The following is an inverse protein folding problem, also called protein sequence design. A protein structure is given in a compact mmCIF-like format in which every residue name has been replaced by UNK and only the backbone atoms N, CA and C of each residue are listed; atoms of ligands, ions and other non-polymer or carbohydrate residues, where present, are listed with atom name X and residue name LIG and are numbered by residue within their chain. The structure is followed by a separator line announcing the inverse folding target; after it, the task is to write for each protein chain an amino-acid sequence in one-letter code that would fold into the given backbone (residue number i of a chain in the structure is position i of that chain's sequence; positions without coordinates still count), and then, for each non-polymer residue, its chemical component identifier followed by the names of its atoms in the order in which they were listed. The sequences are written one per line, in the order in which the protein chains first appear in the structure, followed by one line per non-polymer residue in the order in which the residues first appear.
data_IF_145704320857
#
_entry.id   IF_145704320857
#
_cell.length_a   1.000
_cell.length_b   1.000
_cell.length_c   1.000
_cell.angle_alpha   90.00
_cell.angle_beta   90.00
_cell.angle_gamma   90.00
#
_symmetry.space_group_name_H-M   'P 1'
#
loop_
_entity.id
_entity.type
_entity.pdbx_description
1 polymer ?
#
# COMPACT_ATOMS: atom_id res chain seq x y z
N UNK A 1 -53.40 -0.45 -21.42
CA UNK A 1 -52.58 -0.38 -21.71
C UNK A 1 -51.64 0.09 -20.40
N UNK A 2 -51.22 -1.07 -19.79
CA UNK A 2 -50.62 -0.96 -18.41
C UNK A 2 -49.35 -1.17 -18.10
N UNK A 3 -48.44 0.19 -18.19
CA UNK A 3 -47.06 0.06 -18.16
C UNK A 3 -46.32 -0.34 -17.06
N UNK A 4 -45.85 -1.89 -17.54
CA UNK A 4 -45.08 -2.30 -16.58
C UNK A 4 -43.85 -2.02 -15.78
N UNK A 5 -44.14 -1.76 -14.77
CA UNK A 5 -42.88 -1.81 -13.70
C UNK A 5 -42.01 -2.82 -14.01
N UNK A 6 -40.53 -1.84 -13.86
CA UNK A 6 -39.52 -2.78 -14.26
C UNK A 6 -39.07 -3.38 -13.07
N UNK A 7 -38.71 -4.84 -13.13
CA UNK A 7 -38.34 -5.74 -12.12
C UNK A 7 -37.49 -5.21 -10.79
N UNK A 8 -37.85 -5.19 -10.01
CA UNK A 8 -37.47 -4.45 -8.74
C UNK A 8 -35.99 -5.66 -8.31
N UNK A 9 -34.53 -5.01 -8.65
CA UNK A 9 -33.46 -5.07 -8.80
C UNK A 9 -33.12 -6.12 -7.43
N UNK A 10 -32.92 -7.43 -7.22
CA UNK A 10 -32.39 -8.22 -6.24
C UNK A 10 -31.12 -7.14 -5.49
N UNK A 11 -31.88 -6.97 -4.31
CA UNK A 11 -30.70 -6.64 -3.42
C UNK A 11 -29.44 -7.67 -3.25
N UNK A 12 -29.31 -8.31 -3.80
CA UNK A 12 -28.16 -9.74 -3.17
C UNK A 12 -27.73 -9.97 -4.84
N UNK A 13 -28.25 -9.53 -5.47
CA UNK A 13 -26.94 -9.35 -7.06
C UNK A 13 -26.00 -8.44 -6.90
N UNK A 14 -24.63 -9.36 -5.94
CA UNK A 14 -23.97 -8.39 -5.52
C UNK A 14 -22.45 -7.52 -6.86
N UNK A 15 -22.93 -6.63 -6.48
CA UNK A 15 -22.41 -5.61 -7.86
C UNK A 15 -20.71 -5.82 -7.55
N UNK A 16 -20.07 -6.52 -7.25
CA UNK A 16 -18.74 -6.98 -7.44
C UNK A 16 -18.22 -7.34 -8.56
N UNK A 17 -16.73 -6.51 -8.38
CA UNK A 17 -16.16 -6.95 -10.04
C UNK A 17 -15.89 -8.07 -10.52
N UNK A 18 -15.99 -8.58 -11.80
CA UNK A 18 -15.84 -10.04 -12.26
C UNK A 18 -14.33 -10.44 -12.10
N UNK A 19 -14.17 -11.68 -11.93
CA UNK A 19 -13.12 -12.32 -11.78
C UNK A 19 -12.15 -12.41 -13.00
N UNK A 20 -10.84 -12.06 -12.40
CA UNK A 20 -10.26 -11.51 -13.44
C UNK A 20 -9.48 -12.31 -14.91
N UNK A 21 -10.04 -13.99 -14.14
CA UNK A 21 -9.31 -14.94 -14.68
C UNK A 21 -8.25 -15.46 -13.88
N UNK A 22 -7.94 -17.08 -14.05
CA UNK A 22 -7.05 -18.05 -13.37
C UNK A 22 -5.57 -17.09 -13.53
N UNK A 23 -4.93 -16.77 -15.23
CA UNK A 23 -3.75 -16.83 -15.27
C UNK A 23 -2.99 -15.53 -14.85
N UNK A 24 -4.18 -14.76 -15.13
CA UNK A 24 -3.52 -13.12 -14.29
C UNK A 24 -3.78 -13.01 -12.56
N UNK A 25 -4.86 -13.83 -12.07
CA UNK A 25 -4.47 -14.42 -10.70
C UNK A 25 -3.16 -15.10 -10.03
N UNK A 26 -2.69 -16.12 -10.94
CA UNK A 26 -1.84 -16.99 -10.53
C UNK A 26 -0.14 -15.90 -11.01
N UNK A 27 -0.49 -15.30 -11.64
CA UNK A 27 0.85 -13.91 -11.78
C UNK A 27 1.00 -13.09 -11.10
N UNK A 28 0.08 -12.62 -10.85
CA UNK A 28 -0.24 -11.41 -9.70
C UNK A 28 0.10 -12.50 -8.51
N UNK A 29 -0.40 -13.44 -8.40
CA UNK A 29 -0.04 -14.20 -6.96
C UNK A 29 2.04 -14.22 -6.73
N UNK A 30 2.07 -14.85 -7.88
CA UNK A 30 3.48 -15.13 -7.92
C UNK A 30 4.36 -14.18 -7.79
N UNK A 31 4.26 -12.92 -8.26
CA UNK A 31 5.00 -11.80 -8.77
C UNK A 31 4.75 -10.59 -6.88
N UNK A 32 3.73 -11.41 -6.27
CA UNK A 32 3.18 -10.58 -4.82
C UNK A 32 4.51 -11.30 -3.87
N UNK A 33 4.01 -13.03 -4.33
CA UNK A 33 5.01 -13.40 -3.43
C UNK A 33 6.93 -13.55 -3.40
N UNK A 34 6.93 -13.48 -4.66
CA UNK A 34 8.42 -12.86 -4.95
C UNK A 34 8.98 -11.39 -4.12
N UNK A 35 7.76 -10.64 -4.59
CA UNK A 35 8.09 -9.27 -4.09
C UNK A 35 8.41 -9.40 -2.22
N UNK A 36 7.57 -10.08 -1.43
CA UNK A 36 7.59 -10.47 -0.35
C UNK A 36 8.77 -11.38 0.01
N UNK A 37 8.87 -12.26 -0.85
CA UNK A 37 10.47 -12.62 -0.15
C UNK A 37 11.29 -11.89 -0.09
N UNK A 38 11.64 -11.24 -1.45
CA UNK A 38 12.72 -10.40 -1.57
C UNK A 38 12.48 -8.98 -0.21
N UNK A 39 11.25 -8.71 -0.01
CA UNK A 39 11.44 -7.86 1.22
C UNK A 39 11.71 -8.78 2.53
N UNK A 40 11.29 -10.32 2.55
CA UNK A 40 11.23 -10.43 4.16
C UNK A 40 13.04 -11.26 3.93
N UNK A 41 14.22 -11.09 2.81
CA UNK A 41 15.04 -10.87 2.72
C UNK A 41 16.06 -10.05 3.39
N UNK A 42 15.79 -8.82 2.78
CA UNK A 42 15.93 -7.34 3.22
C UNK A 42 15.53 -7.25 4.58
N UNK A 43 14.73 -7.19 4.99
CA UNK A 43 14.00 -7.20 6.41
C UNK A 43 14.97 -8.00 7.34
N UNK A 44 15.63 -8.73 6.99
CA UNK A 44 16.05 -10.05 8.06
C UNK A 44 17.86 -9.20 7.54
N UNK A 45 17.80 -9.34 6.74
CA UNK A 45 19.28 -8.20 6.86
C UNK A 45 19.09 -7.15 7.18
N UNK A 46 18.54 -6.19 7.46
CA UNK A 46 18.43 -4.63 8.06
C UNK A 46 17.88 -4.79 9.48
N UNK A 47 17.08 -5.98 9.98
CA UNK A 47 16.68 -6.21 11.37
C UNK A 47 15.60 -5.05 11.72
N UNK A 48 14.80 -4.98 10.39
CA UNK A 48 13.71 -4.05 10.74
C UNK A 48 12.19 -4.86 9.97
N UNK A 49 12.02 -5.97 10.14
CA UNK A 49 10.93 -7.19 9.82
C UNK A 49 9.19 -6.33 10.21
N UNK A 50 8.85 -5.89 11.07
CA UNK A 50 7.76 -4.96 11.43
C UNK A 50 7.49 -3.71 9.92
N UNK A 51 8.30 -3.41 9.01
CA UNK A 51 8.32 -2.92 8.01
C UNK A 51 7.64 -3.70 7.22
N UNK A 52 7.41 -5.05 6.88
CA UNK A 52 7.55 -5.92 5.92
C UNK A 52 5.52 -5.50 6.29
N UNK A 53 4.92 -5.60 6.89
CA UNK A 53 3.28 -5.44 7.02
C UNK A 53 2.62 -4.75 5.92
N UNK A 54 3.17 -2.81 5.92
CA UNK A 54 2.87 -2.33 5.57
C UNK A 54 3.29 -2.61 3.67
N UNK A 55 4.09 -2.39 3.55
CA UNK A 55 4.95 -2.89 2.60
C UNK A 55 4.57 -4.15 1.76
N UNK A 56 3.86 -5.40 2.36
CA UNK A 56 3.49 -6.63 2.06
C UNK A 56 1.99 -6.09 1.32
N UNK A 57 0.88 -5.22 1.95
CA UNK A 57 -0.28 -4.80 1.37
C UNK A 57 0.10 -4.10 0.15
N UNK A 58 1.28 -3.28 0.07
CA UNK A 58 1.66 -2.40 -1.07
C UNK A 58 1.91 -2.92 -2.27
N UNK A 59 2.88 -4.55 -2.04
CA UNK A 59 2.91 -5.14 -3.20
C UNK A 59 1.94 -5.57 -3.53
N UNK A 60 0.57 -6.58 -2.92
CA UNK A 60 -0.38 -6.59 -2.99
C UNK A 60 -1.46 -5.95 -3.70
N UNK A 61 -1.40 -4.41 -3.81
CA UNK A 61 -1.87 -3.44 -4.39
C UNK A 61 -1.50 -3.10 -5.99
N UNK A 62 0.19 -3.49 -5.96
CA UNK A 62 0.75 -2.82 -7.02
C UNK A 62 0.45 -3.84 -8.00
N UNK A 63 0.49 -5.29 -7.30
CA UNK A 63 0.26 -6.77 -8.17
C UNK A 63 -1.29 -7.14 -8.98
N UNK A 64 -1.87 -6.29 -7.72
CA UNK A 64 -3.81 -6.98 -8.17
C UNK A 64 -4.44 -6.01 -8.94
N UNK A 65 -3.95 -4.56 -8.25
CA UNK A 65 -4.52 -3.37 -8.66
C UNK A 65 -3.45 -2.36 -9.73
N UNK A 66 -2.86 -2.47 -10.57
CA UNK A 66 -2.05 -2.11 -10.88
C UNK A 66 -2.23 -0.62 -11.33
N UNK A 67 -3.52 -0.79 -12.30
CA UNK A 67 -4.01 0.86 -12.86
C UNK A 67 -4.65 2.00 -12.04
N UNK A 68 -5.03 1.27 -10.48
CA UNK A 68 -5.75 1.71 -9.64
C UNK A 68 -4.70 3.07 -8.99
N UNK A 69 -5.47 4.35 -8.32
CA UNK A 69 -5.10 5.22 -7.88
C UNK A 69 -3.95 4.84 -6.71
N UNK A 70 -4.32 3.84 -5.81
CA UNK A 70 -3.83 3.47 -4.37
C UNK A 70 -2.25 2.80 -4.94
N UNK A 71 -2.20 2.13 -5.82
CA UNK A 71 -1.19 1.55 -6.20
C UNK A 71 0.20 2.56 -7.29
N UNK A 72 -0.18 3.90 -7.22
CA UNK A 72 0.60 4.53 -8.60
C UNK A 72 2.16 4.59 -7.58
N UNK A 73 3.46 5.23 -8.43
CA UNK A 73 4.47 5.59 -7.64
C UNK A 73 4.51 6.60 -6.64
N UNK A 74 3.65 7.79 -7.35
CA UNK A 74 3.53 8.82 -6.66
C UNK A 74 2.83 8.51 -4.96
N UNK A 75 1.71 7.83 -4.94
CA UNK A 75 1.07 7.49 -3.65
C UNK A 75 2.01 6.61 -2.85
N UNK A 76 2.37 5.57 -3.11
CA UNK A 76 2.79 4.62 -2.58
C UNK A 76 4.72 5.36 -1.98
N UNK A 77 5.35 6.03 -2.66
CA UNK A 77 6.29 7.02 -2.11
C UNK A 77 5.95 7.85 -1.38
N UNK A 78 5.01 8.75 -1.72
CA UNK A 78 4.55 10.20 -0.48
C UNK A 78 4.10 9.62 0.44
N UNK A 79 3.06 8.56 0.11
CA UNK A 79 2.43 7.69 1.32
C UNK A 79 3.04 7.55 2.32
N UNK A 80 4.35 6.26 2.15
CA UNK A 80 4.64 5.32 2.60
C UNK A 80 6.27 6.36 3.74
N UNK A 81 6.78 7.58 2.64
CA UNK A 81 7.66 8.32 3.21
C UNK A 81 6.99 9.61 4.24
N UNK A 82 5.94 9.97 3.74
CA UNK A 82 5.07 10.76 4.66
C UNK A 82 4.26 10.62 6.00
N UNK A 83 3.73 8.84 5.69
CA UNK A 83 3.25 8.53 6.98
C UNK A 83 4.44 8.32 7.95
N UNK A 84 5.71 7.25 7.20
CA UNK A 84 6.76 7.07 8.55
C UNK A 84 7.11 8.37 9.32
N UNK A 85 7.46 9.46 8.41
CA UNK A 85 7.80 11.06 8.90
C UNK A 85 6.79 10.97 10.13
N UNK A 86 5.36 11.08 9.92
CA UNK A 86 4.33 11.75 10.67
C UNK A 86 4.14 10.81 12.40
N UNK A 87 4.33 9.61 11.77
CA UNK A 87 4.86 8.62 13.04
C UNK A 87 5.83 9.06 13.90
N UNK A 88 7.29 9.29 13.00
CA UNK A 88 8.47 9.07 14.09
C UNK A 88 8.42 10.73 14.49
N UNK A 89 7.03 12.01 14.23
CA UNK A 89 6.93 13.16 14.87
C UNK A 89 6.28 12.98 15.57
N UNK A 90 5.14 12.37 15.33
CA UNK A 90 4.42 11.82 16.78
C UNK A 90 4.73 10.97 18.04
N UNK A 91 5.38 9.67 18.09
CA UNK A 91 6.11 9.45 19.15
C UNK A 91 7.42 10.25 19.63
N UNK A 92 8.05 10.87 19.19
CA UNK A 92 8.88 11.96 19.55
C UNK A 92 8.20 12.74 20.22
N UNK A 93 6.83 13.48 19.93
CA UNK A 93 6.46 14.54 20.76
C UNK A 93 5.15 13.91 21.72
N UNK A 94 4.40 13.39 21.37
CA UNK A 94 3.70 12.42 22.36
C UNK A 94 4.16 11.24 23.11
N UNK A 95 4.98 10.59 22.52
CA UNK A 95 5.69 9.58 23.17
C UNK A 95 5.32 8.09 22.42
N UNK A 96 5.14 6.86 23.25
CA UNK A 96 5.07 5.78 22.59
C UNK A 96 3.25 5.21 23.48
N UNK A 97 2.61 5.52 22.42
CA UNK A 97 1.23 4.44 23.01
C UNK A 97 0.33 4.76 22.03
N UNK A 98 -0.76 3.07 22.33
CA UNK A 98 -1.61 3.15 21.24
C UNK A 98 -2.77 4.34 20.50
N UNK A 99 -3.00 5.26 21.76
CA UNK A 99 -3.24 6.76 21.35
C UNK A 99 -3.02 7.47 20.37
N UNK A 100 -1.62 7.42 20.72
CA UNK A 100 -0.35 7.77 19.80
C UNK A 100 -0.18 7.44 18.03
N UNK A 101 -0.35 6.14 18.31
CA UNK A 101 -0.58 5.31 17.32
C UNK A 101 -1.90 5.65 16.62
N UNK A 102 -2.65 5.53 16.81
CA UNK A 102 -3.79 6.20 16.10
C UNK A 102 -4.50 7.80 15.96
N UNK A 103 -4.09 8.66 16.64
CA UNK A 103 -3.38 10.10 16.48
C UNK A 103 -2.42 9.74 14.73
N UNK A 104 -1.68 9.46 14.92
CA UNK A 104 -0.55 8.93 13.97
C UNK A 104 -1.21 8.90 12.40
N UNK A 105 -1.67 7.83 12.57
CA UNK A 105 -2.46 7.21 11.53
C UNK A 105 -3.23 8.18 11.04
N UNK A 106 -4.22 8.52 11.71
CA UNK A 106 -5.52 9.39 11.03
C UNK A 106 -4.98 10.72 10.51
N UNK A 107 -3.95 11.54 11.30
CA UNK A 107 -2.90 12.64 10.60
C UNK A 107 -2.14 12.21 8.92
N UNK A 108 -1.92 10.88 9.00
CA UNK A 108 -1.19 10.36 7.50
C UNK A 108 -2.30 10.05 6.56
N UNK A 109 -3.69 9.75 7.18
CA UNK A 109 -5.27 9.99 5.95
C UNK A 109 -4.68 10.99 5.68
N UNK A 110 -5.48 11.89 6.47
CA UNK A 110 -4.81 13.57 6.43
C UNK A 110 -4.00 14.63 5.56
N UNK A 111 -3.13 14.02 5.28
CA UNK A 111 -1.92 14.21 4.76
C UNK A 111 -2.22 13.81 3.32
N UNK A 112 -2.06 11.91 3.09
CA UNK A 112 -2.77 11.82 2.08
C UNK A 112 -3.44 12.09 1.08
N UNK A 113 -4.82 12.55 1.85
CA UNK A 113 -5.51 13.05 1.21
C UNK A 113 -5.50 14.47 0.48
N UNK A 114 -4.93 15.35 1.62
CA UNK A 114 -4.17 16.66 0.79
C UNK A 114 -3.42 16.68 -0.43
N UNK A 115 -2.33 15.82 -0.44
CA UNK A 115 -1.04 15.21 -1.11
C UNK A 115 -1.83 14.59 -2.81
N UNK A 116 -3.39 13.85 -2.17
CA UNK A 116 -3.83 13.59 -3.40
C UNK A 116 -2.79 12.20 -4.01
N UNK A 117 -2.15 11.70 -2.85
CA UNK A 117 -1.69 10.62 -2.55
C UNK A 117 -1.85 9.25 -1.93
N UNK A 118 -2.92 8.99 -2.05
CA UNK A 118 -3.74 8.28 -1.08
C UNK A 118 -2.82 6.89 -1.27
N UNK A 119 -2.41 6.09 0.22
CA UNK A 119 -1.76 4.80 -0.22
C UNK A 119 -2.05 4.17 1.20
N UNK A 120 -3.39 3.11 0.97
CA UNK A 120 -3.84 3.09 2.25
C UNK A 120 -2.87 2.39 3.56
N UNK A 121 -1.95 1.68 2.75
CA UNK A 121 -1.04 0.71 3.88
C UNK A 121 0.17 1.87 4.64
N UNK A 122 -0.10 2.73 4.27
CA UNK A 122 0.78 3.37 4.59
C UNK A 122 0.42 4.19 6.16
N UNK A 123 -0.97 4.16 6.38
CA UNK A 123 -1.58 4.56 7.67
C UNK A 123 -1.12 3.73 8.51
N UNK A 124 -0.81 1.99 8.14
CA UNK A 124 -0.22 1.22 9.61
C UNK A 124 1.36 1.47 9.00
N UNK A 125 1.82 2.09 8.72
CA UNK A 125 3.33 2.90 8.92
C UNK A 125 3.56 3.96 10.00
N UNK A 126 2.45 4.44 9.95
CA UNK A 126 2.78 5.65 11.37
C UNK A 126 2.26 4.97 12.16
N UNK A 127 1.69 4.15 12.36
CA UNK A 127 1.78 3.28 13.44
C UNK A 127 2.72 2.11 14.12
N UNK A 128 3.29 1.33 13.09
CA UNK A 128 4.32 0.85 12.85
C UNK A 128 5.97 1.97 13.80
N UNK A 129 5.75 3.19 13.46
CA UNK A 129 6.72 3.87 13.54
C UNK A 129 6.64 4.61 15.53
N UNK A 130 5.33 4.89 15.74
CA UNK A 130 5.14 5.11 16.96
C UNK A 130 5.40 4.18 17.86
N UNK A 131 4.80 2.41 17.36
CA UNK A 131 5.00 1.65 18.50
C UNK A 131 6.39 0.84 18.82
N UNK A 132 6.82 1.11 17.44
CA UNK A 132 8.37 0.14 17.38
C UNK A 132 9.75 1.46 17.83
N UNK A 133 9.30 2.73 17.44
CA UNK A 133 10.14 3.89 18.16
C UNK A 133 11.50 3.77 17.39
N UNK A 134 11.44 3.15 15.91
CA UNK A 134 12.64 2.96 15.46
C UNK A 134 13.87 4.41 15.17
N UNK A 135 14.88 4.50 14.92
CA UNK A 135 15.96 5.35 14.79
C UNK A 135 15.62 5.87 13.05
N UNK A 136 15.44 7.34 13.32
CA UNK A 136 14.37 7.98 12.79
C UNK A 136 14.80 7.98 11.01
N UNK A 137 16.15 8.31 10.90
CA UNK A 137 16.80 8.01 9.77
C UNK A 137 16.93 6.74 8.92
N UNK A 138 17.46 5.58 9.84
CA UNK A 138 17.60 4.15 9.05
C UNK A 138 16.17 3.84 8.79
N UNK A 139 14.70 3.95 9.65
CA UNK A 139 13.53 3.64 8.98
C UNK A 139 13.15 4.26 8.06
N UNK A 140 13.12 5.82 7.88
CA UNK A 140 12.77 6.34 6.67
C UNK A 140 13.69 5.94 5.38
N UNK A 141 15.09 5.61 5.70
CA UNK A 141 15.67 5.15 4.44
C UNK A 141 15.46 4.03 3.70
N UNK A 142 15.00 3.18 5.15
CA UNK A 142 14.37 1.76 4.50
C UNK A 142 13.07 1.88 4.06
N UNK A 143 12.48 2.32 4.46
CA UNK A 143 11.19 2.70 3.91
C UNK A 143 10.49 2.98 2.32
N UNK A 144 11.93 4.07 2.24
CA UNK A 144 12.11 4.89 0.78
C UNK A 144 12.42 3.91 -0.53
N UNK A 145 13.33 2.96 0.17
CA UNK A 145 14.38 1.92 -0.52
C UNK A 145 13.00 0.79 -0.72
N UNK A 146 12.28 -0.11 0.21
CA UNK A 146 11.62 -0.90 0.39
C UNK A 146 10.08 -0.79 -0.77
N UNK A 147 9.81 0.64 -0.61
CA UNK A 147 8.90 1.33 -1.54
C UNK A 147 9.09 1.15 -2.85
N UNK A 148 10.35 1.92 -2.78
CA UNK A 148 11.15 2.44 -4.49
C UNK A 148 11.46 1.18 -5.16
N UNK A 149 11.75 -0.27 -4.38
CA UNK A 149 11.65 -1.38 -4.92
C UNK A 149 10.29 -2.59 -5.41
N UNK A 150 9.31 -2.11 -4.45
CA UNK A 150 8.23 -2.51 -4.86
C UNK A 150 7.61 -1.50 -6.30
N UNK A 151 7.73 -0.42 -6.37
CA UNK A 151 7.81 0.21 -7.63
C UNK A 151 7.85 0.04 -8.97
N UNK A 152 9.84 -0.94 -8.71
CA UNK A 152 10.68 -1.10 -9.75
C UNK A 152 9.65 -2.30 -10.09
N UNK A 153 9.09 -3.43 -8.77
CA UNK A 153 8.82 -4.73 -9.05
C UNK A 153 7.42 -4.55 -10.43
N UNK A 154 6.54 -3.72 -10.13
CA UNK A 154 5.47 -3.17 -10.45
C UNK A 154 6.23 -2.84 -12.10
N UNK A 155 7.08 -2.33 -12.00
CA UNK A 155 7.35 -2.02 -13.52
C UNK A 155 7.93 -3.21 -14.29
N UNK A 156 8.87 -3.87 -13.68
CA UNK A 156 9.29 -4.85 -14.36
C UNK A 156 7.85 -5.91 -14.66
N UNK A 157 7.12 -6.41 -14.01
CA UNK A 157 5.60 -7.14 -13.51
C UNK A 157 4.91 -6.53 -14.82
N UNK A 158 4.65 -5.25 -15.40
CA UNK A 158 4.14 -4.82 -15.72
C UNK A 158 4.76 -4.78 -17.74
N UNK A 159 6.06 -4.79 -17.65
CA UNK A 159 6.62 -4.79 -18.96
C UNK A 159 7.03 -6.55 -18.91
N UNK A 160 6.61 -7.04 -18.44
CA UNK A 160 6.47 -8.39 -18.77
C UNK A 160 5.70 -9.26 -18.93
N UNK A 161 4.21 -8.77 -18.75
CA UNK A 161 2.96 -8.77 -19.58
C UNK A 161 2.52 -9.45 -18.29
N UNK A 162 3.12 -9.79 -16.88
CA UNK A 162 2.62 -10.35 -15.56
C UNK A 162 1.14 -9.30 -15.18
N UNK A 163 1.54 -8.10 -15.03
CA UNK A 163 0.33 -7.57 -14.43
C UNK A 163 -0.47 -6.07 -15.47
N UNK A 164 -1.31 -5.12 -15.54
CA UNK A 164 -1.80 -4.32 -16.33
C UNK A 164 -0.84 -3.75 -16.35
N UNK A 165 -1.08 -2.65 -17.03
CA UNK A 165 0.13 -1.04 -17.42
C UNK A 165 0.19 -0.68 -16.37
N UNK A 166 1.03 -0.83 -16.03
CA UNK A 166 1.80 -0.08 -14.54
C UNK A 166 3.14 1.13 -15.12
N UNK A 167 3.77 2.00 -14.42
CA UNK A 167 2.42 2.80 -13.66
C UNK A 167 1.10 3.56 -15.06
N UNK A 168 0.14 3.73 -14.26
CA UNK A 168 -1.26 4.54 -15.22
C UNK A 168 -0.72 6.42 -15.24
N UNK A 169 -0.32 6.30 -14.11
CA UNK A 169 0.69 8.16 -13.66
C UNK A 169 1.74 7.87 -12.69
N UNK A 170 2.67 9.11 -13.04
CA UNK A 170 3.76 9.22 -11.83
C UNK A 170 3.60 10.24 -11.42
N UNK A 171 2.95 11.55 -11.05
CA UNK A 171 2.45 12.84 -10.67
C UNK A 171 0.55 13.03 -10.80
#
# INVERSE_FOLDING_TARGET
ADPATPPARSRWAGGAPPFPGSRPAALGTLATVVSLVILVALGEATGQLLMIAPLAATAMIICSTPVLPPAQPRGVMLGQVGSGLLGLVAVAVLGRSLWVAAVAAGLSVGLMLLLRAVHAPAAATAVLAVLQDPAPLRFLVLLAVGSALLVLVGLIASRLGVIGKYPAYWW
#
